data_IF_974324416593
#
_entry.id   IF_974324416593
#
_cell.length_a   1.000
_cell.length_b   1.000
_cell.length_c   1.000
_cell.angle_alpha   90.00
_cell.angle_beta   90.00
_cell.angle_gamma   90.00
#
_symmetry.space_group_name_H-M   'P 1'
#
loop_
_entity.id
_entity.type
_entity.pdbx_description
1 polymer ?
#
# COMPACT_ATOMS: atom_id res chain seq x y z
N UNK A 1 -21.22 -8.39 9.61
CA UNK A 1 -22.71 -8.38 9.98
C UNK A 1 -23.44 -6.97 8.96
N UNK A 2 -24.18 -7.21 8.18
CA UNK A 2 -24.91 -5.95 7.08
C UNK A 2 -25.36 -5.29 8.44
N UNK A 3 -25.67 -3.87 8.78
CA UNK A 3 -26.02 -2.68 9.20
C UNK A 3 -27.48 -2.37 9.13
N UNK A 4 -28.62 -3.16 8.57
CA UNK A 4 -29.63 -2.28 7.83
C UNK A 4 -30.21 -1.20 8.66
N UNK A 5 -30.29 -0.23 7.94
CA UNK A 5 -31.36 0.89 8.76
C UNK A 5 -32.12 0.83 9.48
N UNK A 6 -33.27 -0.29 8.73
CA UNK A 6 -34.35 -0.53 9.53
C UNK A 6 -33.79 -1.68 11.24
N UNK A 7 -32.75 -1.89 11.36
CA UNK A 7 -32.38 -2.66 12.24
C UNK A 7 -31.87 -1.79 13.41
N UNK A 8 -32.27 -0.16 13.45
CA UNK A 8 -31.52 0.70 14.32
C UNK A 8 -33.07 1.79 14.80
N UNK A 9 -33.75 1.32 15.87
CA UNK A 9 -34.96 1.87 16.46
C UNK A 9 -34.33 3.48 16.94
N UNK A 10 -33.16 4.19 16.82
CA UNK A 10 -33.40 5.51 17.02
C UNK A 10 -33.15 5.97 15.68
N UNK A 11 -33.34 5.73 14.94
CA UNK A 11 -33.11 5.82 12.81
C UNK A 11 -34.78 6.83 12.92
N UNK A 12 -34.82 7.88 12.62
CA UNK A 12 -36.55 8.46 12.50
C UNK A 12 -36.27 8.66 10.46
N UNK A 13 -37.94 8.94 10.65
CA UNK A 13 -38.24 8.85 9.09
C UNK A 13 -37.33 9.62 8.17
N UNK A 14 -37.37 10.71 9.25
CA UNK A 14 -36.20 11.89 8.25
C UNK A 14 -35.02 11.67 7.54
N UNK A 15 -34.07 10.24 8.37
CA UNK A 15 -33.07 9.63 7.68
C UNK A 15 -32.90 8.99 7.03
N UNK A 16 -34.34 7.85 6.68
CA UNK A 16 -34.88 7.28 5.41
C UNK A 16 -34.94 8.21 4.47
N UNK A 17 -36.00 9.24 4.50
CA UNK A 17 -35.58 10.55 3.23
C UNK A 17 -34.29 10.79 2.68
N UNK A 18 -33.44 10.94 3.31
CA UNK A 18 -32.35 11.36 3.82
C UNK A 18 -31.71 10.25 2.55
N UNK A 19 -31.89 9.39 2.89
CA UNK A 19 -30.71 7.79 2.23
C UNK A 19 -31.45 7.80 0.57
N UNK A 20 -33.15 7.94 0.86
CA UNK A 20 -33.64 8.06 -0.39
C UNK A 20 -33.10 9.01 -1.71
N UNK A 21 -33.01 9.97 -1.43
CA UNK A 21 -32.55 11.04 -1.92
C UNK A 21 -31.30 10.87 -2.41
N UNK A 22 -30.47 10.51 -2.14
CA UNK A 22 -28.84 9.75 -2.54
C UNK A 22 -29.01 9.05 -3.95
N UNK A 23 -28.04 9.45 -4.86
CA UNK A 23 -27.88 8.71 -5.88
C UNK A 23 -27.69 7.05 -6.10
N UNK A 24 -27.79 6.52 -6.94
CA UNK A 24 -27.42 4.96 -7.01
C UNK A 24 -25.88 5.01 -7.52
N UNK A 25 -25.23 4.12 -6.81
CA UNK A 25 -25.50 3.14 -6.16
C UNK A 25 -25.32 2.87 -4.44
N UNK A 26 -24.98 4.39 -4.24
CA UNK A 26 -24.59 5.10 -3.28
C UNK A 26 -26.03 4.81 -1.88
N UNK A 27 -27.19 4.77 -2.12
CA UNK A 27 -28.05 4.47 -2.05
C UNK A 27 -28.52 3.81 -1.67
N UNK A 28 -28.70 2.56 -2.70
CA UNK A 28 -28.59 0.58 -2.16
C UNK A 28 -27.71 0.60 -1.15
N UNK A 29 -26.30 1.14 -1.18
CA UNK A 29 -25.03 0.64 0.13
C UNK A 29 -25.68 1.28 1.42
N UNK A 30 -26.24 2.07 1.61
CA UNK A 30 -25.68 2.94 2.59
C UNK A 30 -27.39 2.26 3.85
N UNK A 31 -28.56 2.11 2.35
CA UNK A 31 -30.05 1.53 2.93
C UNK A 31 -29.56 -0.31 3.06
N UNK A 32 -28.87 -0.55 2.38
CA UNK A 32 -28.65 -2.23 3.13
C UNK A 32 -27.20 -2.67 3.67
N UNK A 33 -26.82 -1.77 3.72
CA UNK A 33 -25.20 -2.26 4.53
C UNK A 33 -24.48 -2.46 4.13
N UNK A 34 -24.71 -3.11 3.07
CA UNK A 34 -24.24 -3.38 1.64
C UNK A 34 -22.83 -2.43 1.15
N UNK A 35 -22.17 -1.96 1.53
CA UNK A 35 -20.88 -1.21 0.74
C UNK A 35 -20.19 -2.19 -0.60
N UNK A 36 -19.91 -3.45 -0.26
CA UNK A 36 -19.53 -4.44 -0.86
C UNK A 36 -20.17 -4.07 -2.53
N UNK A 37 -21.66 -4.60 -2.77
CA UNK A 37 -22.44 -4.51 -3.74
C UNK A 37 -22.36 -3.54 -5.07
N UNK A 38 -22.01 -1.98 -3.86
CA UNK A 38 -22.00 -1.09 -4.59
C UNK A 38 -21.14 -0.77 -5.22
N UNK A 39 -19.91 -1.42 -5.12
CA UNK A 39 -18.49 -1.17 -5.44
C UNK A 39 -17.93 -1.60 -7.28
N UNK A 40 -18.48 -0.48 -8.13
CA UNK A 40 -17.68 -0.88 -9.33
C UNK A 40 -16.67 -0.35 -9.60
N UNK A 41 -15.61 -0.62 -10.21
CA UNK A 41 -14.40 -0.35 -10.84
C UNK A 41 -14.86 1.43 -11.26
N UNK A 42 -14.13 2.05 -11.06
CA UNK A 42 -14.25 3.44 -11.59
C UNK A 42 -13.66 3.40 -13.46
N UNK A 43 -14.51 4.63 -14.19
CA UNK A 43 -14.30 4.22 -15.69
C UNK A 43 -12.93 4.53 -16.38
N UNK A 44 -12.03 5.40 -15.44
CA UNK A 44 -10.11 5.57 -15.67
C UNK A 44 -9.65 4.28 -14.81
N UNK A 45 -10.39 3.79 -14.22
CA UNK A 45 -9.48 2.78 -13.45
C UNK A 45 -8.69 1.33 -14.45
N UNK A 46 -6.93 1.74 -14.13
CA UNK A 46 -6.48 0.57 -15.47
C UNK A 46 -6.61 -0.68 -14.66
N UNK A 47 -6.08 -0.86 -13.42
CA UNK A 47 -6.41 -2.17 -12.38
C UNK A 47 -7.93 -2.37 -11.97
N UNK A 48 -7.79 -3.49 -12.74
CA UNK A 48 -9.29 -4.15 -12.11
C UNK A 48 -9.39 -4.74 -10.84
N UNK A 49 -10.32 -4.34 -9.76
CA UNK A 49 -10.49 -4.81 -8.77
C UNK A 49 -10.32 -6.43 -8.54
N UNK A 50 -11.05 -7.27 -9.81
CA UNK A 50 -10.80 -8.77 -9.91
C UNK A 50 -9.08 -9.45 -9.48
N UNK A 51 -8.33 -8.42 -10.42
CA UNK A 51 -6.94 -8.67 -10.49
C UNK A 51 -6.65 -8.75 -9.47
N UNK A 52 -6.94 -7.59 -8.26
CA UNK A 52 -6.30 -7.53 -6.68
C UNK A 52 -6.87 -8.61 -6.01
N UNK A 53 -8.23 -8.99 -6.15
CA UNK A 53 -8.47 -10.17 -5.19
C UNK A 53 -8.03 -11.54 -5.38
N UNK A 54 -7.39 -12.09 -6.96
CA UNK A 54 -6.89 -12.46 -7.31
C UNK A 54 -5.32 -12.57 -6.72
N UNK A 55 -4.63 -11.42 -6.50
CA UNK A 55 -3.33 -11.69 -6.38
C UNK A 55 -3.64 -11.71 -4.91
N UNK A 56 -4.62 -11.39 -3.81
CA UNK A 56 -4.76 -11.87 -2.46
C UNK A 56 -4.93 -13.27 -2.25
N UNK A 57 -6.03 -14.14 -2.98
CA UNK A 57 -5.72 -15.71 -3.26
C UNK A 57 -4.74 -16.15 -3.66
N UNK A 58 -3.92 -15.54 -4.83
CA UNK A 58 -2.55 -16.18 -4.89
C UNK A 58 -1.44 -16.27 -3.81
N UNK A 59 -1.78 -14.96 -2.56
CA UNK A 59 -0.72 -14.59 -1.74
C UNK A 59 -1.09 -15.60 -0.26
N UNK A 60 -2.31 -15.76 -0.24
CA UNK A 60 -3.10 -17.05 1.01
C UNK A 60 -2.91 -18.19 0.64
N UNK A 61 -2.67 -18.53 -0.84
CA UNK A 61 -2.64 -19.98 -1.40
C UNK A 61 -1.08 -20.44 -1.34
N UNK A 62 -0.23 -19.59 -0.98
CA UNK A 62 1.31 -19.25 0.12
C UNK A 62 2.13 -19.38 -1.68
N UNK A 63 1.23 -19.02 -2.69
CA UNK A 63 2.59 -18.71 -3.92
C UNK A 63 3.81 -18.07 -3.88
N UNK A 64 4.35 -18.70 -4.49
CA UNK A 64 6.00 -18.12 -3.69
C UNK A 64 6.39 -17.55 -2.59
N UNK A 65 5.53 -18.34 -1.72
CA UNK A 65 6.26 -18.18 0.15
C UNK A 65 7.45 -18.88 -0.28
N UNK A 66 8.69 -18.07 1.04
CA UNK A 66 9.30 -19.01 1.35
C UNK A 66 10.84 -19.08 0.21
N UNK A 67 10.45 -17.69 -1.50
CA UNK A 67 11.45 -17.92 -1.72
C UNK A 67 12.44 -16.82 -1.38
N UNK A 68 13.72 -16.45 -2.23
CA UNK A 68 14.26 -15.28 -1.49
C UNK A 68 13.61 -13.88 -2.12
N UNK A 69 14.49 -13.16 -1.52
CA UNK A 69 13.95 -11.52 -1.79
C UNK A 69 14.69 -11.05 -2.86
N UNK A 70 13.65 -11.04 -3.55
CA UNK A 70 14.00 -10.50 -5.38
C UNK A 70 14.29 -9.42 -5.53
N UNK A 71 13.68 -8.17 -4.95
CA UNK A 71 13.28 -6.92 -5.18
C UNK A 71 12.98 -6.37 -3.83
N UNK A 72 13.30 -4.85 -3.13
CA UNK A 72 12.94 -4.10 -2.19
C UNK A 72 12.82 -3.00 -2.75
N UNK A 73 11.24 -2.83 -3.11
CA UNK A 73 10.69 -1.72 -3.71
C UNK A 73 11.03 -0.13 -2.72
N UNK A 74 11.31 0.98 -2.87
CA UNK A 74 11.33 2.07 -1.79
C UNK A 74 10.57 3.03 -2.16
N UNK A 75 9.65 3.75 -1.79
CA UNK A 75 8.83 4.73 -2.13
C UNK A 75 9.17 6.04 -0.52
N UNK A 76 9.56 6.64 -0.68
CA UNK A 76 10.37 8.06 0.36
C UNK A 76 9.60 8.88 0.66
N UNK A 77 9.22 9.16 1.79
CA UNK A 77 8.44 10.60 1.90
C UNK A 77 9.20 11.50 2.41
N UNK A 78 10.51 11.30 3.31
CA UNK A 78 11.52 12.58 3.56
C UNK A 78 10.80 13.42 4.24
N UNK A 79 10.60 13.09 5.70
CA UNK A 79 9.98 14.04 6.48
C UNK A 79 8.95 14.70 6.79
N UNK A 80 7.62 14.28 5.66
CA UNK A 80 6.40 15.21 5.33
C UNK A 80 5.26 14.19 6.83
N UNK A 81 3.99 14.61 6.25
CA UNK A 81 3.58 13.41 6.75
C UNK A 81 2.94 12.31 6.73
N UNK A 82 3.37 12.13 5.43
CA UNK A 82 3.63 10.81 4.41
C UNK A 82 4.48 9.60 5.44
N UNK A 83 4.57 8.28 4.87
CA UNK A 83 5.25 7.28 5.59
C UNK A 83 6.14 7.34 4.19
N UNK A 84 7.26 6.30 4.64
CA UNK A 84 8.44 5.67 3.36
C UNK A 84 8.06 4.25 3.87
N UNK A 85 7.46 3.82 2.47
CA UNK A 85 7.00 2.65 2.29
C UNK A 85 8.19 1.93 1.64
N UNK A 86 8.45 0.46 2.47
CA UNK A 86 9.36 -0.69 1.64
C UNK A 86 8.67 -1.65 1.22
N UNK A 87 8.56 -2.49 0.12
CA UNK A 87 7.72 -3.71 -0.49
C UNK A 87 8.81 -4.70 -0.92
N UNK A 88 9.22 -5.60 0.44
CA UNK A 88 9.78 -6.52 -0.41
C UNK A 88 9.12 -7.75 -1.22
N UNK A 89 9.89 -8.24 -2.42
CA UNK A 89 8.83 -8.94 -3.22
C UNK A 89 9.78 -10.34 -3.97
N UNK A 90 9.46 -11.60 -3.78
CA UNK A 90 9.21 -12.54 -4.00
C UNK A 90 8.85 -13.26 -4.68
N UNK A 91 9.38 -13.46 -5.89
CA UNK A 91 9.04 -13.77 -7.51
C UNK A 91 7.40 -12.91 -7.72
N UNK A 92 6.58 -13.73 -7.40
CA UNK A 92 5.26 -12.65 -8.11
C UNK A 92 4.72 -11.88 -6.55
N UNK A 93 4.66 -12.22 -4.98
CA UNK A 93 5.06 -12.12 -3.91
C UNK A 93 5.01 -10.89 -3.25
N UNK A 94 3.91 -10.48 -3.36
CA UNK A 94 4.07 -8.84 -2.36
C UNK A 94 4.11 -9.16 -0.89
N UNK A 95 5.08 -8.99 0.08
CA UNK A 95 5.12 -9.48 1.55
C UNK A 95 4.61 -8.14 2.17
N UNK A 96 4.58 -8.20 2.95
CA UNK A 96 4.08 -7.64 4.34
C UNK A 96 4.79 -6.56 3.92
N UNK A 97 3.98 -5.05 3.73
CA UNK A 97 4.57 -3.88 3.88
C UNK A 97 5.51 -2.92 5.07
N UNK A 98 6.55 -2.55 4.92
CA UNK A 98 7.31 -2.15 5.81
C UNK A 98 7.01 -0.64 5.72
N UNK A 99 6.42 0.16 6.52
CA UNK A 99 5.70 1.30 6.16
C UNK A 99 6.60 2.41 7.95
N UNK A 100 7.03 3.59 7.50
CA UNK A 100 7.73 4.33 8.59
C UNK A 100 7.23 5.98 8.65
N UNK A 101 6.81 6.46 9.53
CA UNK A 101 6.72 7.64 9.52
C UNK A 101 7.69 8.34 8.81
N UNK A 102 7.39 9.44 8.11
CA UNK A 102 8.24 10.32 7.14
C UNK A 102 9.23 11.17 8.40
N UNK A 103 8.84 11.36 9.36
CA UNK A 103 9.81 11.96 10.42
C UNK A 103 10.79 11.38 11.07
N UNK A 104 10.50 9.73 10.98
CA UNK A 104 11.58 8.63 11.33
C UNK A 104 12.58 8.29 9.97
N UNK A 105 12.21 9.22 8.66
CA UNK A 105 13.08 8.96 7.78
C UNK A 105 12.63 10.47 7.12
N UNK A 106 13.75 11.13 7.36
CA UNK A 106 13.59 12.50 7.65
C UNK A 106 14.44 12.93 6.38
N UNK A 107 15.79 12.20 6.53
CA UNK A 107 16.77 12.30 5.13
C UNK A 107 17.66 11.01 4.36
N UNK A 108 17.97 11.34 3.66
CA UNK A 108 18.98 10.04 2.67
C UNK A 108 19.61 8.98 3.57
N UNK A 109 20.07 9.33 5.02
CA UNK A 109 20.60 8.40 5.62
C UNK A 109 20.12 7.65 6.57
N UNK A 110 18.98 7.91 7.09
CA UNK A 110 17.60 7.41 7.50
C UNK A 110 17.33 6.14 7.04
N UNK A 111 16.71 7.01 5.72
CA UNK A 111 16.11 6.34 4.88
C UNK A 111 17.10 4.88 3.92
N UNK A 112 18.23 5.19 3.66
CA UNK A 112 19.68 4.12 3.39
C UNK A 112 20.01 3.20 4.79
N UNK A 113 19.57 3.61 5.72
CA UNK A 113 19.78 2.61 6.99
C UNK A 113 18.29 2.01 6.85
N UNK A 114 17.28 2.12 6.63
CA UNK A 114 16.27 1.96 6.79
C UNK A 114 16.04 0.18 5.40
N UNK A 115 16.31 0.49 4.28
CA UNK A 115 16.88 -0.23 2.99
C UNK A 115 17.55 -1.25 3.53
N UNK A 116 18.89 -0.94 4.12
CA UNK A 116 19.79 -1.84 3.99
C UNK A 116 19.52 -2.60 5.43
N UNK A 117 19.12 -2.56 6.43
CA UNK A 117 18.11 -2.99 7.53
C UNK A 117 17.40 -4.15 7.34
N UNK A 118 16.41 -3.94 6.21
CA UNK A 118 15.56 -4.29 5.56
C UNK A 118 15.71 -5.55 4.31
N UNK A 119 16.74 -5.16 3.76
CA UNK A 119 16.94 -5.73 2.54
C UNK A 119 17.94 -7.21 2.55
N UNK A 120 16.98 -8.16 2.15
CA UNK A 120 17.42 -9.78 2.33
C UNK A 120 17.95 -10.67 0.83
N UNK A 121 18.77 -11.40 0.74
CA UNK A 121 18.64 -11.78 -0.34
C UNK A 121 19.49 -11.51 -1.45
N UNK A 122 20.23 -10.23 -1.10
CA UNK A 122 21.00 -9.48 -1.78
C UNK A 122 20.15 -8.66 -2.88
N UNK A 123 19.03 -8.64 -2.29
CA UNK A 123 17.95 -8.34 -3.78
C UNK A 123 18.23 -7.50 -4.50
N UNK A 124 17.50 -7.11 -5.39
CA UNK A 124 17.54 -5.11 -6.47
C UNK A 124 16.99 -4.47 -5.44
N UNK A 125 17.62 -2.89 -5.02
CA UNK A 125 16.95 -1.96 -4.61
C UNK A 125 16.49 -1.17 -5.86
N UNK A 126 15.56 -1.12 -5.72
CA UNK A 126 14.47 -0.06 -6.40
C UNK A 126 13.91 1.28 -6.04
N UNK A 127 14.64 2.04 -5.98
CA UNK A 127 14.20 3.65 -4.78
C UNK A 127 13.77 4.34 -6.01
N UNK A 128 12.15 4.96 -5.54
CA UNK A 128 11.16 6.02 -5.85
C UNK A 128 12.31 7.64 -5.75
N UNK A 129 12.60 8.07 -7.50
CA UNK A 129 13.44 9.14 -7.61
C UNK A 129 13.10 10.51 -7.94
N UNK A 130 11.11 10.13 -8.35
CA UNK A 130 10.73 11.05 -8.82
C UNK A 130 10.36 12.38 -8.48
N UNK A 131 9.74 12.29 -7.47
CA UNK A 131 9.84 13.44 -6.07
C UNK A 131 10.39 14.32 -5.35
N UNK A 132 11.66 14.50 -6.13
CA UNK A 132 12.87 15.58 -5.43
C UNK A 132 13.90 15.22 -4.77
N UNK A 133 13.18 14.09 -3.99
CA UNK A 133 14.47 13.09 -3.04
C UNK A 133 15.33 12.18 -3.69
N UNK A 134 16.25 12.14 -4.52
CA UNK A 134 16.44 10.98 -5.10
C UNK A 134 18.17 11.05 -4.66
N UNK A 135 18.62 11.98 -5.02
CA UNK A 135 19.76 12.96 -4.53
C UNK A 135 20.92 12.35 -3.15
N UNK A 136 19.48 12.64 -2.28
CA UNK A 136 19.46 12.73 -1.01
C UNK A 136 19.71 11.00 -0.45
N UNK A 137 18.83 10.49 -0.61
CA UNK A 137 18.26 9.05 -0.39
C UNK A 137 19.35 8.03 -1.00
N UNK A 138 19.93 8.11 -2.32
CA UNK A 138 20.66 7.22 -3.28
C UNK A 138 22.12 7.23 -2.95
N UNK A 139 22.64 8.68 -2.79
CA UNK A 139 24.09 8.94 -2.49
C UNK A 139 24.36 8.21 -1.72
N UNK A 140 24.10 7.88 -0.13
CA UNK A 140 24.45 7.30 1.23
C UNK A 140 24.84 5.97 0.57
N UNK A 141 23.82 5.42 -0.63
CA UNK A 141 23.92 3.80 -0.66
C UNK A 141 24.62 3.78 -1.31
N UNK A 142 25.03 4.26 -3.00
CA UNK A 142 25.75 4.03 -3.55
C UNK A 142 27.30 4.36 -3.16
N UNK A 143 27.74 5.35 -2.09
CA UNK A 143 28.92 5.15 -1.60
C UNK A 143 29.20 4.14 -0.80
N UNK A 144 28.26 3.27 -0.11
CA UNK A 144 28.73 2.50 0.71
C UNK A 144 29.14 1.28 -0.23
N UNK A 145 27.94 0.95 -0.80
CA UNK A 145 28.55 -0.31 -1.99
C UNK A 145 29.98 -0.66 -2.92
N UNK A 146 30.21 1.27 -2.92
CA UNK A 146 31.48 1.15 -3.19
C UNK A 146 32.80 1.37 -2.17
N UNK A 147 32.37 1.07 -1.01
CA UNK A 147 33.27 1.04 -0.13
C UNK A 147 33.64 -0.72 0.03
N UNK A 148 32.10 -1.21 -0.04
CA UNK A 148 32.07 -2.75 -0.10
C UNK A 148 33.17 -3.70 -1.17
N UNK A 149 33.06 -3.03 -2.43
CA UNK A 149 33.83 -3.74 -3.28
C UNK A 149 35.72 -3.57 -2.94
N UNK A 150 36.14 -2.59 -1.90
CA UNK A 150 37.62 -2.75 -1.87
C UNK A 150 37.91 -3.58 -0.60
N UNK A 151 37.38 -4.50 -0.46
CA UNK A 151 38.15 -5.91 0.07
C UNK A 151 38.35 -6.90 -0.10
#
# INVERSE_FOLDING_TARGET
IPAKTQDNAFLGGDYLAQLNAQPEPLRTALLTGDFMAARQDHDMQVIPSDWVDLAFERYDAGIDAGLPMDVLSVDVAQGGKDKTVLQPVHGRRFEEQISRKGVDTKDGADVGSLVIRERRDNALIVVDCTGGCPDRAVQPMVRRNQNGLRK
#
